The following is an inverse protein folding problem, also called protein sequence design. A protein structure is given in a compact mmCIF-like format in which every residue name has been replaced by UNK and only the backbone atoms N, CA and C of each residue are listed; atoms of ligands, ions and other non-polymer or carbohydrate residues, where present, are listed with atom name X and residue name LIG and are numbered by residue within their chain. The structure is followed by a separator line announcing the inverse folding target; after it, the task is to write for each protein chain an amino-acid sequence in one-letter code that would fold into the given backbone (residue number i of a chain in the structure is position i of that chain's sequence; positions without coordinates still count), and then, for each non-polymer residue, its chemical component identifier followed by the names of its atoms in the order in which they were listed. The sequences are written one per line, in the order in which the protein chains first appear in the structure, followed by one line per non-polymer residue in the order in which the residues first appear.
data_IF_303686315142
#
_entry.id   IF_303686315142
#
_cell.length_a   1.000
_cell.length_b   1.000
_cell.length_c   1.000
_cell.angle_alpha   90.00
_cell.angle_beta   90.00
_cell.angle_gamma   90.00
#
_symmetry.space_group_name_H-M   'P 1'
#
loop_
_entity.id
_entity.type
_entity.pdbx_description
1 polymer ?
#
# COMPACT_ATOMS: atom_id res chain seq x y z
N UNK A 1 -11.75 -14.74 0.79
CA UNK A 1 -10.52 -14.61 0.84
C UNK A 1 -9.67 -14.09 -0.30
N UNK A 2 -9.22 -13.20 0.29
CA UNK A 2 -8.12 -12.22 -0.70
C UNK A 2 -6.58 -12.51 -0.42
N UNK A 3 -6.69 -13.50 -1.06
CA UNK A 3 -4.97 -14.45 -1.97
C UNK A 3 -4.64 -13.77 -3.06
N UNK A 4 -3.20 -14.09 -3.09
CA UNK A 4 -2.12 -13.96 -4.44
C UNK A 4 -2.28 -12.40 -4.67
N UNK A 5 -1.64 -11.73 -3.65
CA UNK A 5 -1.40 -10.42 -3.81
C UNK A 5 0.14 -10.51 -3.65
N UNK A 6 1.03 -11.42 -4.00
CA UNK A 6 2.14 -11.06 -4.46
C UNK A 6 2.79 -10.26 -5.13
N UNK A 7 1.60 -9.62 -6.05
CA UNK A 7 1.99 -8.44 -7.11
C UNK A 7 1.54 -7.77 -6.83
N UNK A 8 0.73 -7.17 -5.31
CA UNK A 8 0.61 -6.03 -5.06
C UNK A 8 1.50 -5.02 -4.43
N UNK A 9 2.41 -5.65 -3.99
CA UNK A 9 3.41 -4.61 -3.52
C UNK A 9 4.83 -4.41 -4.56
N UNK A 10 4.74 -4.10 -5.77
CA UNK A 10 5.39 -3.99 -6.62
C UNK A 10 7.03 -3.72 -5.58
N UNK A 11 6.88 -2.73 -5.30
CA UNK A 11 8.07 -1.43 -4.26
C UNK A 11 9.07 -2.37 -3.57
N UNK A 12 8.92 -3.72 -3.33
CA UNK A 12 9.32 -4.58 -2.49
C UNK A 12 10.89 -5.49 -3.23
N UNK A 13 10.81 -5.28 -4.35
CA UNK A 13 11.50 -5.95 -5.63
C UNK A 13 12.45 -4.59 -6.00
N UNK A 14 12.53 -3.77 -5.43
CA UNK A 14 13.51 -2.44 -5.35
C UNK A 14 12.74 -1.71 -5.44
N UNK A 15 13.42 -0.90 -3.96
CA UNK A 15 13.70 0.04 -2.99
C UNK A 15 14.24 1.28 -3.45
N UNK A 16 14.83 1.06 -4.55
CA UNK A 16 15.63 2.92 -5.03
C UNK A 16 14.55 4.08 -5.10
N UNK A 17 13.52 3.79 -5.27
CA UNK A 17 12.53 5.05 -5.59
C UNK A 17 11.23 4.45 -4.52
N UNK A 18 11.56 4.34 -3.37
CA UNK A 18 10.13 3.87 -2.46
C UNK A 18 9.01 4.90 -2.10
N UNK A 19 9.86 6.03 -1.90
CA UNK A 19 9.61 7.02 -1.53
C UNK A 19 8.56 7.67 -2.50
N UNK A 20 8.78 8.14 -3.79
CA UNK A 20 8.06 8.35 -5.03
C UNK A 20 6.89 7.15 -5.19
N UNK A 21 7.13 6.23 -5.27
CA UNK A 21 6.60 4.93 -5.30
C UNK A 21 4.91 4.83 -4.60
N UNK A 22 5.76 5.40 -3.22
CA UNK A 22 4.36 5.45 -2.20
C UNK A 22 3.16 6.85 -2.29
N UNK A 23 4.05 7.39 -2.65
CA UNK A 23 3.44 8.79 -3.27
C UNK A 23 2.63 8.77 -4.26
N UNK A 24 2.87 8.09 -5.34
CA UNK A 24 2.06 7.73 -6.39
C UNK A 24 1.09 7.82 -6.58
N UNK A 25 0.26 7.85 -7.96
CA UNK A 25 -1.37 7.77 -8.22
C UNK A 25 -1.13 6.01 -8.56
N UNK A 26 -2.68 5.61 -8.85
CA UNK A 26 -2.56 4.08 -9.04
C UNK A 26 -3.22 4.09 -10.28
N UNK A 27 -3.09 4.77 -11.38
CA UNK A 27 -3.68 4.34 -12.96
C UNK A 27 -4.74 3.00 -13.34
N UNK A 28 -3.72 2.38 -12.62
CA UNK A 28 -4.07 0.63 -13.10
C UNK A 28 -5.80 0.29 -11.95
N UNK A 29 -6.34 1.13 -11.73
CA UNK A 29 -7.84 0.97 -10.47
C UNK A 29 -8.56 1.36 -11.69
N UNK A 30 -8.49 1.80 -13.39
CA UNK A 30 -9.57 2.15 -14.29
C UNK A 30 -9.95 0.41 -14.76
N UNK A 31 -8.62 -0.64 -14.10
CA UNK A 31 -9.01 -1.89 -14.68
C UNK A 31 -8.97 -3.25 -13.75
N UNK A 32 -9.68 -2.58 -12.42
CA UNK A 32 -10.05 -3.03 -11.10
C UNK A 32 -11.42 -3.67 -11.67
N UNK A 33 -11.95 -5.00 -11.40
CA UNK A 33 -12.99 -5.50 -11.96
C UNK A 33 -14.22 -4.94 -10.96
N UNK A 34 -14.09 -4.34 -9.28
CA UNK A 34 -15.20 -3.41 -8.55
C UNK A 34 -15.22 -1.88 -8.82
N UNK A 35 -14.39 -1.80 -9.50
CA UNK A 35 -14.61 -0.26 -9.45
C UNK A 35 -15.94 0.47 -10.15
N UNK A 36 -16.74 -0.26 -10.84
CA UNK A 36 -18.00 0.40 -10.85
C UNK A 36 -19.00 0.68 -10.04
N UNK A 37 -18.63 -0.48 -8.89
CA UNK A 37 -20.09 -0.76 -7.93
C UNK A 37 -19.04 0.43 -6.87
N UNK A 38 -17.96 0.41 -7.07
CA UNK A 38 -17.25 1.17 -5.81
C UNK A 38 -18.08 2.87 -5.67
N UNK A 39 -19.15 3.30 -5.20
CA UNK A 39 -19.98 4.41 -5.12
C UNK A 39 -19.89 5.32 -3.54
N UNK A 40 -18.80 4.61 -2.17
CA UNK A 40 -18.37 5.36 -1.33
C UNK A 40 -17.11 5.61 -1.10
N UNK A 41 -15.66 5.79 -2.65
CA UNK A 41 -14.48 5.93 -2.06
C UNK A 41 -14.05 6.31 -0.56
N UNK A 42 -14.47 7.91 -1.25
CA UNK A 42 -13.98 8.82 -0.50
C UNK A 42 -14.78 9.11 1.00
N UNK A 43 -16.16 8.51 1.35
CA UNK A 43 -16.70 8.77 2.16
C UNK A 43 -16.38 7.05 3.13
N UNK A 44 -15.30 6.40 2.95
CA UNK A 44 -15.03 4.88 3.36
C UNK A 44 -13.59 5.56 3.88
N UNK A 45 -13.02 6.12 3.26
CA UNK A 45 -11.40 6.45 3.17
C UNK A 45 -10.85 6.73 5.08
N UNK A 46 -11.74 7.43 5.79
CA UNK A 46 -11.44 7.94 7.02
C UNK A 46 -11.81 7.10 7.86
N UNK A 47 -12.93 6.09 7.47
CA UNK A 47 -12.74 5.28 8.45
C UNK A 47 -11.92 3.67 8.49
N UNK A 48 -10.88 3.78 6.98
CA UNK A 48 -9.82 2.99 6.75
C UNK A 48 -8.79 2.83 7.64
N UNK A 49 -8.46 4.73 7.47
CA UNK A 49 -7.18 5.23 7.66
C UNK A 49 -7.07 5.14 9.57
N UNK A 50 -7.90 5.17 10.18
CA UNK A 50 -8.27 5.39 11.71
C UNK A 50 -8.08 3.51 11.99
N UNK A 51 -8.22 2.68 11.00
CA UNK A 51 -7.46 0.99 11.34
C UNK A 51 -6.27 0.89 10.81
N UNK A 52 -5.43 1.66 10.18
CA UNK A 52 -3.79 1.72 9.60
C UNK A 52 -3.34 2.85 10.17
N UNK A 53 -3.58 3.18 11.83
CA UNK A 53 -2.67 3.41 11.89
C UNK A 53 -1.35 2.80 12.39
N UNK A 54 0.50 3.72 12.53
CA UNK A 54 1.22 3.21 12.44
C UNK A 54 1.77 1.86 13.26
N UNK A 55 0.86 2.09 14.69
CA UNK A 55 1.31 1.00 15.18
C UNK A 55 0.73 -0.47 15.37
N UNK A 56 -0.31 0.01 14.30
CA UNK A 56 -1.31 -1.27 13.35
C UNK A 56 -0.25 -1.98 12.55
N UNK A 57 0.48 -1.12 11.61
CA UNK A 57 1.38 -1.27 10.51
C UNK A 57 2.65 -1.89 10.98
N UNK A 58 3.18 -1.58 12.01
CA UNK A 58 3.55 -2.11 13.44
C UNK A 58 3.62 -3.90 13.49
N UNK A 59 2.90 -3.85 14.37
CA UNK A 59 2.18 -5.37 14.47
C UNK A 59 1.90 -6.29 13.51
N UNK A 60 1.49 -5.73 12.13
CA UNK A 60 0.98 -6.57 11.20
C UNK A 60 2.41 -7.35 10.35
N UNK A 61 3.37 -5.54 10.31
CA UNK A 61 5.00 -6.40 10.02
C UNK A 61 5.65 -7.10 10.47
N UNK A 62 5.06 -7.34 12.04
CA UNK A 62 6.08 -7.65 12.83
C UNK A 62 5.32 -9.32 12.94
N UNK A 63 4.94 -9.70 12.59
CA UNK A 63 4.18 -11.21 11.80
C UNK A 63 5.00 -11.48 11.54
N UNK A 64 5.63 -11.28 10.53
CA UNK A 64 6.22 -11.47 9.22
C UNK A 64 7.11 -12.69 9.68
N UNK A 65 7.60 -13.48 9.61
CA UNK A 65 8.47 -14.76 9.60
C UNK A 65 9.88 -13.99 9.59
N UNK A 66 10.96 -14.01 10.57
CA UNK A 66 12.34 -13.35 10.50
C UNK A 66 13.00 -13.86 9.28
N UNK A 67 12.98 -15.10 9.31
CA UNK A 67 13.63 -15.98 7.86
C UNK A 67 13.07 -16.03 6.71
N UNK A 68 12.28 -14.86 6.75
CA UNK A 68 11.76 -14.41 5.16
C UNK A 68 12.14 -13.04 5.21
N UNK A 69 12.73 -12.64 6.00
CA UNK A 69 13.63 -11.13 5.43
C UNK A 69 15.04 -10.86 6.02
N UNK A 70 15.63 -12.21 5.74
CA UNK A 70 16.92 -12.54 6.23
C UNK A 70 17.78 -12.78 4.41
N UNK A 71 18.94 -12.06 4.46
CA UNK A 71 19.65 -12.48 3.41
C UNK A 71 19.33 -11.43 2.39
N UNK A 72 18.32 -10.28 2.78
CA UNK A 72 17.61 -8.90 1.86
C UNK A 72 19.17 -8.33 2.00
N UNK A 73 20.17 -8.18 0.71
CA UNK A 73 21.05 -7.17 0.55
C UNK A 73 20.71 -5.72 0.31
N UNK A 74 19.52 -5.31 0.29
CA UNK A 74 19.05 -3.83 0.69
C UNK A 74 18.92 -3.51 1.85
N UNK A 75 18.96 -4.22 2.62
CA UNK A 75 19.23 -3.82 4.47
C UNK A 75 20.14 -4.02 5.65
N UNK A 76 20.66 -3.94 6.29
CA UNK A 76 21.34 -4.27 7.35
C UNK A 76 21.32 -5.46 8.00
N UNK A 77 19.75 -5.58 8.58
CA UNK A 77 19.18 -6.27 9.30
C UNK A 77 17.99 -6.51 8.99
N UNK A 78 17.06 -7.73 9.88
CA UNK A 78 16.16 -8.08 10.01
C UNK A 78 14.76 -6.27 10.16
N UNK A 79 15.54 -5.71 10.90
CA UNK A 79 14.84 -4.80 11.80
C UNK A 79 14.64 -3.91 10.86
N UNK A 80 15.89 -3.27 10.56
CA UNK A 80 15.94 -2.30 9.56
C UNK A 80 15.00 -2.91 7.87
N UNK A 81 14.66 -3.53 7.55
CA UNK A 81 14.12 -4.48 6.44
C UNK A 81 12.37 -3.88 7.27
N UNK A 82 12.07 -4.45 8.39
CA UNK A 82 10.53 -4.13 8.98
C UNK A 82 10.47 -2.92 9.05
N UNK A 83 11.26 -2.14 9.04
CA UNK A 83 11.18 -0.40 9.33
C UNK A 83 10.88 0.04 7.72
N UNK A 84 11.70 -0.43 6.92
CA UNK A 84 11.79 0.14 5.51
C UNK A 84 10.25 -0.47 5.16
N UNK A 85 9.44 -1.38 5.90
CA UNK A 85 7.88 -1.59 4.85
C UNK A 85 6.97 -0.83 5.93
N UNK A 86 7.49 -0.40 6.93
CA UNK A 86 6.21 0.53 7.90
C UNK A 86 6.72 1.66 7.64
N UNK A 87 7.72 1.91 6.90
CA UNK A 87 8.21 3.75 6.25
C UNK A 87 6.85 3.90 4.69
N UNK A 88 7.07 2.58 4.05
CA UNK A 88 6.21 2.53 3.10
C UNK A 88 5.40 2.69 3.08
N UNK A 89 4.23 2.06 4.10
CA UNK A 89 2.99 1.40 4.06
C UNK A 89 2.76 2.94 4.63
N UNK A 90 3.20 3.28 5.93
CA UNK A 90 2.61 4.72 6.03
C UNK A 90 3.00 5.85 5.42
N UNK A 91 3.86 6.40 4.74
CA UNK A 91 4.10 6.83 3.51
C UNK A 91 2.93 7.09 2.54
N UNK A 92 2.49 5.57 2.15
CA UNK A 92 1.13 5.58 0.95
C UNK A 92 0.05 5.88 1.62
N UNK A 93 -0.05 5.60 2.92
CA UNK A 93 -1.41 5.74 3.77
C UNK A 93 -1.15 7.68 3.82
N UNK A 94 -0.30 7.94 4.13
CA UNK A 94 -0.17 9.46 4.31
C UNK A 94 -0.93 10.23 2.84
N UNK A 95 -0.40 9.55 1.31
CA UNK A 95 -0.82 10.10 0.57
C UNK A 95 -1.86 9.91 -0.09
N UNK A 96 -2.75 8.74 0.65
CA UNK A 96 -3.71 8.26 -0.03
C UNK A 96 -4.79 9.08 -0.72
N UNK A 97 -5.35 10.36 -1.33
CA UNK A 97 -5.78 11.25 -1.06
C UNK A 97 -5.59 11.29 -3.00
N UNK A 98 -4.43 11.16 -3.46
CA UNK A 98 -3.59 10.87 -5.25
C UNK A 98 -4.31 9.82 -5.41
N UNK A 99 -4.20 8.42 -4.96
CA UNK A 99 -4.89 7.73 -5.46
C UNK A 99 -6.57 7.45 -5.37
N UNK A 100 -7.03 8.00 -4.15
CA UNK A 100 -8.06 8.02 -4.20
C UNK A 100 -9.26 8.65 -5.13
N UNK A 101 -8.13 9.80 -5.21
CA UNK A 101 -8.77 10.67 -6.64
C UNK A 101 -8.75 10.02 -7.98
N UNK A 102 -7.63 9.86 -7.92
CA UNK A 102 -7.17 8.84 -9.19
C UNK A 102 -8.60 7.55 -9.17
N UNK A 103 -8.44 7.26 -8.62
CA UNK A 103 -10.36 6.09 -8.27
C UNK A 103 -11.53 6.73 -8.72
N UNK A 104 -11.73 7.93 -8.30
CA UNK A 104 -12.72 8.77 -8.01
C UNK A 104 -12.77 9.14 -9.97
N UNK A 105 -11.54 9.81 -10.18
CA UNK A 105 -11.53 9.94 -11.81
C UNK A 105 -11.82 8.92 -12.56
N UNK A 106 -11.23 8.14 -12.50
CA UNK A 106 -11.32 6.74 -13.18
C UNK A 106 -12.65 6.06 -13.21
N UNK A 107 -13.55 5.92 -11.85
CA UNK A 107 -14.61 5.37 -11.87
C UNK A 107 -15.91 6.13 -12.77
N UNK A 108 -15.56 7.61 -12.72
CA UNK A 108 -16.47 8.90 -13.53
C UNK A 108 -16.26 8.79 -15.07
N UNK A 109 -14.88 8.42 -15.58
CA UNK A 109 -14.72 7.92 -16.67
C UNK A 109 -15.49 6.77 -17.54
N UNK A 110 -15.73 5.64 -16.82
CA UNK A 110 -16.12 4.33 -17.06
C UNK A 110 -18.10 4.59 -16.65
N UNK A 111 -18.47 5.55 -16.60
CA UNK A 111 -20.13 5.59 -16.40
C UNK A 111 -20.16 6.55 -17.75
#
# INVERSE_FOLDING_TARGET
WLIDHGAALYFHHDWSDWEERAAARFPMIREHALLPWAENIRAVDPKLRTRLETSSLEAIVAEVPDVWLQDEEAFADVAAHRAAYVAYLAARRDAADRFIEEAIDARQRHL
#
